data_IF_938431654544
#
_entry.id   IF_938431654544
#
_cell.length_a   1.000
_cell.length_b   1.000
_cell.length_c   1.000
_cell.angle_alpha   90.00
_cell.angle_beta   90.00
_cell.angle_gamma   90.00
#
_symmetry.space_group_name_H-M   'P 1'
#
loop_
_entity.id
_entity.type
_entity.pdbx_description
1 polymer ?
#
# COMPACT_ATOMS: atom_id res chain seq x y z
N UNK A 1 -2.08 20.99 -4.64
CA UNK A 1 -3.59 21.07 -4.63
C UNK A 1 -3.88 19.38 -3.93
N UNK A 2 -4.34 19.55 -2.63
CA UNK A 2 -4.66 17.88 -1.88
C UNK A 2 -5.85 17.80 -2.50
N UNK A 3 -6.00 16.36 -2.97
CA UNK A 3 -6.81 16.11 -3.81
C UNK A 3 -7.74 15.32 -2.52
N UNK A 4 -8.51 15.31 -1.59
CA UNK A 4 -9.04 14.56 -1.13
C UNK A 4 -9.83 14.01 -1.58
N UNK A 5 -9.04 12.50 -0.96
CA UNK A 5 -9.83 11.39 -1.91
C UNK A 5 -10.80 10.74 -0.91
N UNK A 6 -11.77 11.86 -0.45
CA UNK A 6 -12.87 11.75 0.10
C UNK A 6 -14.04 10.88 -0.68
N UNK A 7 -14.33 10.11 -1.11
CA UNK A 7 -15.50 10.02 -1.87
C UNK A 7 -16.96 10.28 -1.10
N UNK A 8 -17.88 10.96 -1.97
CA UNK A 8 -19.06 11.22 -1.43
C UNK A 8 -20.05 10.33 -0.74
N UNK A 9 -20.89 10.83 0.36
CA UNK A 9 -21.63 9.93 1.09
C UNK A 9 -22.46 9.24 -0.03
N UNK A 10 -23.04 10.15 -1.02
CA UNK A 10 -23.95 9.79 -2.20
C UNK A 10 -23.77 8.36 -2.70
N UNK A 11 -22.09 8.48 -3.06
CA UNK A 11 -21.28 7.33 -3.64
C UNK A 11 -21.59 5.92 -3.37
N UNK A 12 -21.33 6.67 -1.79
CA UNK A 12 -21.29 4.91 -0.57
C UNK A 12 -22.51 4.21 -0.69
N UNK A 13 -23.54 5.09 -0.96
CA UNK A 13 -25.23 5.06 -0.86
C UNK A 13 -25.27 3.96 -2.13
N UNK A 14 -25.09 4.70 -3.41
CA UNK A 14 -24.61 3.86 -4.71
C UNK A 14 -24.04 2.58 -5.04
N UNK A 15 -22.61 2.35 -4.41
CA UNK A 15 -22.30 1.37 -4.11
C UNK A 15 -22.67 0.35 -3.06
N UNK A 16 -23.61 0.21 -2.29
CA UNK A 16 -24.28 -0.02 -1.37
C UNK A 16 -25.63 -0.96 -2.14
N UNK A 17 -26.64 -0.29 -2.90
CA UNK A 17 -27.61 -0.41 -3.39
C UNK A 17 -26.99 -1.30 -4.69
N UNK A 18 -27.20 -2.66 -4.86
CA UNK A 18 -27.01 -3.36 -6.26
C UNK A 18 -27.56 -3.04 -7.52
N UNK A 19 -28.96 -2.30 -7.46
CA UNK A 19 -29.15 -1.29 -9.21
C UNK A 19 -27.87 -0.35 -9.39
N UNK A 20 -27.44 -0.10 -8.73
CA UNK A 20 -26.49 1.35 -8.91
C UNK A 20 -24.96 0.92 -8.56
N UNK A 21 -24.74 -0.23 -8.17
CA UNK A 21 -23.46 -0.63 -7.82
C UNK A 21 -22.17 -0.50 -8.70
N UNK A 22 -22.46 -1.21 -9.92
CA UNK A 22 -21.72 -1.49 -11.04
C UNK A 22 -21.15 -0.03 -11.37
N UNK A 23 -22.03 0.80 -12.03
CA UNK A 23 -21.44 2.39 -12.33
C UNK A 23 -20.81 2.91 -11.45
N UNK A 24 -21.18 2.75 -9.47
CA UNK A 24 -20.59 3.52 -8.69
C UNK A 24 -19.20 2.61 -8.27
N UNK A 25 -19.23 1.50 -8.71
CA UNK A 25 -17.98 0.51 -8.74
C UNK A 25 -16.99 1.08 -9.71
N UNK A 26 -17.34 1.72 -11.15
CA UNK A 26 -16.62 1.97 -12.10
C UNK A 26 -15.84 3.10 -11.73
N UNK A 27 -16.51 4.42 -11.17
CA UNK A 27 -15.83 5.33 -10.86
C UNK A 27 -14.91 5.31 -9.93
N UNK A 28 -15.30 4.34 -8.50
CA UNK A 28 -14.45 4.12 -7.31
C UNK A 28 -13.06 3.17 -7.91
N UNK A 29 -12.94 2.34 -8.79
CA UNK A 29 -11.68 1.96 -9.77
C UNK A 29 -11.19 2.89 -9.93
N UNK A 30 -11.93 4.09 -11.27
CA UNK A 30 -11.26 5.21 -12.08
C UNK A 30 -10.43 6.28 -10.70
N UNK A 31 -11.04 6.28 -9.43
CA UNK A 31 -10.48 7.18 -8.53
C UNK A 31 -9.43 6.25 -7.98
N UNK A 32 -9.38 5.30 -7.47
CA UNK A 32 -8.05 4.73 -6.58
C UNK A 32 -7.42 3.65 -7.41
N UNK A 33 -7.56 3.19 -8.82
CA UNK A 33 -6.37 2.47 -9.66
C UNK A 33 -5.18 2.90 -9.61
N UNK A 34 -5.06 4.04 -9.90
CA UNK A 34 -3.30 4.65 -10.17
C UNK A 34 -3.16 4.75 -8.40
N UNK A 35 -3.89 5.05 -7.51
CA UNK A 35 -3.06 5.34 -5.85
C UNK A 35 -2.45 4.07 -5.30
N UNK A 36 -3.68 2.70 -5.94
CA UNK A 36 -3.83 1.42 -5.28
C UNK A 36 -2.41 0.54 -5.69
N UNK A 37 -2.51 1.01 -7.58
CA UNK A 37 -0.78 0.26 -7.96
C UNK A 37 -0.05 0.73 -7.06
N UNK A 38 0.33 2.09 -7.08
CA UNK A 38 1.45 2.41 -6.64
C UNK A 38 1.81 2.24 -5.54
N UNK A 39 0.86 2.01 -4.44
CA UNK A 39 0.90 1.33 -2.94
C UNK A 39 1.36 -0.07 -2.88
N UNK A 40 0.60 -0.77 -3.82
CA UNK A 40 0.99 -2.30 -4.29
C UNK A 40 2.72 -2.40 -4.63
N UNK A 41 3.03 -1.73 -5.95
CA UNK A 41 4.08 -1.59 -6.01
C UNK A 41 5.84 -1.47 -5.12
N UNK A 42 5.22 -0.51 -4.42
CA UNK A 42 5.97 -0.21 -3.13
C UNK A 42 6.38 -1.40 -2.62
N UNK A 43 5.46 -2.55 -2.47
CA UNK A 43 5.50 -3.29 -1.10
C UNK A 43 5.77 -4.87 -2.45
N UNK A 44 5.76 -4.96 -3.59
CA UNK A 44 5.64 -6.35 -4.48
C UNK A 44 6.98 -5.82 -5.41
N UNK A 45 7.27 -4.55 -5.54
CA UNK A 45 8.38 -4.26 -6.72
C UNK A 45 8.39 -5.20 -7.99
N UNK A 46 8.16 -5.96 -8.65
CA UNK A 46 7.18 -6.68 -9.70
C UNK A 46 6.00 -5.74 -10.43
N UNK A 47 6.47 -5.07 -11.58
CA UNK A 47 4.87 -4.86 -12.05
C UNK A 47 4.08 -5.41 -12.35
N UNK A 48 3.89 -6.66 -12.65
CA UNK A 48 3.12 -7.59 -13.01
C UNK A 48 2.52 -8.05 -11.63
N UNK A 49 2.90 -7.88 -10.57
CA UNK A 49 2.79 -8.76 -9.27
C UNK A 49 1.57 -7.10 -8.67
N UNK A 50 2.28 -6.49 -9.32
CA UNK A 50 1.32 -4.78 -8.44
C UNK A 50 -0.10 -4.90 -9.38
N UNK A 51 -0.21 -5.26 -10.28
CA UNK A 51 -1.36 -5.83 -11.41
C UNK A 51 -2.08 -6.38 -10.31
N UNK A 52 -1.42 -7.58 -10.36
CA UNK A 52 -2.27 -8.77 -9.78
C UNK A 52 -2.89 -8.10 -8.51
N UNK A 53 -1.95 -7.76 -7.69
CA UNK A 53 -2.68 -6.98 -6.58
C UNK A 53 -3.47 -6.22 -6.07
N UNK A 54 -3.73 -5.34 -7.14
CA UNK A 54 -4.90 -4.07 -7.56
C UNK A 54 -5.61 -4.86 -8.14
N UNK A 55 -5.90 -5.73 -9.11
CA UNK A 55 -7.24 -6.36 -9.72
C UNK A 55 -7.62 -7.33 -8.65
N UNK A 56 -7.01 -8.08 -7.61
CA UNK A 56 -7.59 -8.53 -6.47
C UNK A 56 -7.83 -7.74 -5.68
N UNK A 57 -7.68 -6.64 -5.30
CA UNK A 57 -7.99 -5.62 -4.44
C UNK A 57 -9.45 -5.54 -5.04
N UNK A 58 -9.62 -5.25 -6.46
CA UNK A 58 -10.96 -4.57 -6.35
C UNK A 58 -11.55 -5.93 -6.47
N UNK A 59 -11.49 -6.94 -7.04
CA UNK A 59 -12.73 -8.35 -6.89
C UNK A 59 -13.08 -7.88 -5.34
N UNK A 60 -12.30 -8.37 -4.69
CA UNK A 60 -12.62 -8.26 -3.36
C UNK A 60 -13.20 -7.62 -2.50
N UNK A 61 -12.93 -6.14 -3.14
CA UNK A 61 -14.00 -4.74 -2.75
C UNK A 61 -15.35 -4.98 -3.45
N UNK A 62 -15.14 -5.27 -4.28
CA UNK A 62 -16.70 -5.45 -5.10
C UNK A 62 -17.79 -6.57 -4.32
N UNK A 63 -16.78 -7.50 -4.18
CA UNK A 63 -17.45 -8.74 -3.14
C UNK A 63 -18.38 -8.24 -1.94
N UNK A 64 -17.35 -7.55 -0.97
CA UNK A 64 -17.64 -6.89 0.29
C UNK A 64 -18.32 -5.75 0.42
N UNK A 65 -18.18 -4.98 -0.95
CA UNK A 65 -18.74 -3.54 -0.34
C UNK A 65 -20.17 -3.52 0.27
N UNK A 66 -20.58 -4.83 -0.37
CA UNK A 66 -22.36 -4.50 0.50
C UNK A 66 -22.28 -4.70 1.76
N UNK A 67 -20.98 -5.22 2.31
CA UNK A 67 -20.93 -5.40 3.71
C UNK A 67 -20.17 -4.60 4.26
N UNK A 68 -19.71 -3.81 3.45
CA UNK A 68 -18.85 -2.13 4.37
C UNK A 68 -19.92 -1.59 5.38
N UNK A 69 -18.92 -1.54 6.77
CA UNK A 69 -20.10 -0.79 7.57
C UNK A 69 -19.32 0.72 7.99
N UNK A 70 -18.57 1.04 7.39
CA UNK A 70 -17.77 2.44 7.13
C UNK A 70 -18.54 3.93 6.81
N UNK A 71 -17.99 4.68 6.96
CA UNK A 71 -18.65 6.04 6.71
C UNK A 71 -17.99 5.80 5.07
N UNK A 72 -17.71 7.23 4.25
CA UNK A 72 -17.43 7.72 3.24
C UNK A 72 -16.00 7.52 3.59
N UNK A 73 -15.72 8.58 4.02
CA UNK A 73 -14.56 8.62 4.50
C UNK A 73 -12.89 7.74 5.07
N UNK A 74 -13.78 6.46 5.25
CA UNK A 74 -13.26 5.26 5.67
C UNK A 74 -13.36 4.42 4.55
N UNK A 75 -13.42 4.90 3.48
CA UNK A 75 -13.61 3.81 2.01
C UNK A 75 -12.02 3.89 1.46
N UNK A 76 -11.35 4.70 1.26
CA UNK A 76 -10.26 4.64 1.29
C UNK A 76 -9.22 3.67 2.27
N UNK A 77 -9.37 3.91 3.60
CA UNK A 77 -8.48 3.52 4.22
C UNK A 77 -8.73 1.85 4.38
N UNK A 78 -9.85 1.88 3.92
CA UNK A 78 -10.79 0.02 3.48
C UNK A 78 -10.15 -0.46 2.43
N UNK A 79 -10.16 0.05 1.06
CA UNK A 79 -9.47 -0.29 0.14
C UNK A 79 -7.76 -0.72 0.04
N UNK A 80 -7.11 0.48 0.92
CA UNK A 80 -5.85 0.08 1.11
C UNK A 80 -5.46 -1.13 1.84
N UNK A 81 -6.00 -1.10 2.95
CA UNK A 81 -6.24 -2.35 3.81
C UNK A 81 -6.11 -3.81 3.09
N UNK A 82 -7.36 -3.77 2.40
CA UNK A 82 -7.98 -5.05 1.24
C UNK A 82 -6.21 -4.97 0.65
N UNK A 83 -5.96 -3.91 -0.40
CA UNK A 83 -4.25 -3.77 -0.99
C UNK A 83 -3.15 -4.56 -0.32
N UNK A 84 -3.02 -3.65 0.90
CA UNK A 84 -1.41 -3.90 1.68
C UNK A 84 -1.60 -5.57 2.03
N UNK A 85 -2.91 -5.99 2.72
CA UNK A 85 -2.70 -7.83 3.16
C UNK A 85 -3.16 -8.33 1.47
N UNK A 86 -3.28 -8.26 0.62
CA UNK A 86 -3.63 -8.93 -0.80
C UNK A 86 -1.90 -8.92 -1.39
N UNK A 87 -0.80 -8.21 -0.93
CA UNK A 87 0.29 -7.50 -1.14
C UNK A 87 1.52 -8.92 -0.73
N UNK A 88 1.10 -8.38 0.77
CA UNK A 88 1.82 -9.76 2.05
C UNK A 88 0.97 -10.49 1.86
N UNK A 89 0.44 -10.99 1.46
CA UNK A 89 -0.25 -12.46 1.23
C UNK A 89 0.20 -13.12 -0.35
N UNK A 90 0.61 -12.79 -0.83
CA UNK A 90 1.22 -12.55 -2.56
C UNK A 90 2.47 -12.95 -2.01
N UNK A 91 3.21 -11.82 -1.43
CA UNK A 91 4.75 -12.27 -0.82
C UNK A 91 4.80 -13.41 -0.14
N UNK A 92 4.44 -13.53 0.82
CA UNK A 92 4.31 -15.16 1.63
C UNK A 92 3.89 -16.25 1.06
N UNK A 93 3.12 -16.20 -0.13
CA UNK A 93 3.13 -17.51 -1.02
C UNK A 93 3.89 -17.97 -1.83
N UNK A 94 4.23 -16.32 -2.48
CA UNK A 94 5.53 -17.11 -3.59
C UNK A 94 6.72 -17.58 -3.04
N UNK A 95 7.09 -17.92 -1.71
CA UNK A 95 8.52 -18.68 -1.36
C UNK A 95 8.34 -19.39 0.04
N UNK A 96 7.34 -19.92 -0.02
CA UNK A 96 7.17 -21.21 1.41
C UNK A 96 8.53 -21.96 0.84
N UNK A 97 8.96 -21.69 2.32
CA UNK A 97 10.07 -22.61 2.70
C UNK A 97 11.28 -21.52 2.71
N UNK A 98 11.43 -20.64 2.02
CA UNK A 98 12.68 -19.98 1.90
C UNK A 98 13.78 -19.01 2.91
N UNK A 99 12.02 -18.24 3.89
CA UNK A 99 11.74 -17.18 4.05
C UNK A 99 11.32 -17.24 5.63
N UNK A 100 12.09 -17.17 6.90
CA UNK A 100 11.29 -17.13 7.84
C UNK A 100 10.13 -15.96 8.27
N UNK A 101 10.94 -15.03 7.90
CA UNK A 101 10.13 -13.60 8.03
C UNK A 101 10.06 -12.74 6.49
N UNK A 102 8.42 -12.25 6.69
CA UNK A 102 8.58 -11.01 5.70
C UNK A 102 10.34 -9.67 5.78
N UNK A 103 10.82 -10.10 6.60
CA UNK A 103 12.51 -9.17 6.31
C UNK A 103 13.26 -9.46 5.66
N UNK A 104 13.04 -11.28 5.50
CA UNK A 104 13.80 -12.11 4.42
C UNK A 104 13.26 -11.25 3.04
N UNK A 105 12.03 -11.49 2.47
CA UNK A 105 11.59 -10.83 1.49
C UNK A 105 12.06 -9.84 1.20
N UNK A 106 12.32 -8.86 2.26
CA UNK A 106 12.57 -7.33 1.92
C UNK A 106 14.08 -7.37 1.41
N UNK A 107 14.93 -7.82 1.75
CA UNK A 107 16.55 -7.79 1.27
C UNK A 107 16.33 -8.14 -0.24
N UNK A 108 15.60 -9.12 -0.65
CA UNK A 108 15.50 -9.94 -2.15
C UNK A 108 14.53 -9.07 -2.66
N UNK A 109 13.20 -8.05 -2.42
CA UNK A 109 12.77 -7.39 -2.93
C UNK A 109 14.40 -6.07 -3.14
N UNK A 110 14.86 -5.49 -2.26
CA UNK A 110 16.21 -4.54 -2.49
C UNK A 110 16.53 -4.58 -3.65
N UNK A 111 17.38 -5.80 -4.04
CA UNK A 111 18.23 -6.60 -5.01
C UNK A 111 17.80 -6.05 -6.16
N UNK A 112 16.31 -6.51 -6.46
CA UNK A 112 15.69 -6.17 -7.10
C UNK A 112 15.71 -5.08 -8.02
N UNK A 113 15.50 -4.05 -7.49
CA UNK A 113 15.34 -2.63 -7.60
C UNK A 113 16.32 -1.86 -8.41
N UNK A 114 17.24 -2.34 -8.32
CA UNK A 114 18.51 -2.05 -9.45
C UNK A 114 18.05 -2.46 -10.71
N UNK A 115 18.01 -4.17 -11.12
CA UNK A 115 17.46 -4.93 -12.05
C UNK A 115 16.36 -4.08 -13.08
N UNK A 116 15.17 -3.41 -12.10
CA UNK A 116 14.04 -2.79 -12.49
C UNK A 116 14.27 -1.62 -12.97
N UNK A 117 15.08 -0.78 -11.99
CA UNK A 117 15.22 0.22 -12.69
C UNK A 117 16.19 0.90 -14.07
N UNK A 118 17.00 -0.12 -14.38
CA UNK A 118 17.59 -0.25 -15.69
C UNK A 118 19.58 0.45 -15.31
N UNK A 119 20.10 0.67 -16.33
CA UNK A 119 21.32 1.62 -16.19
C UNK A 119 21.00 3.08 -16.20
N UNK A 120 20.08 3.54 -16.80
CA UNK A 120 19.76 5.06 -16.62
C UNK A 120 19.44 6.03 -15.63
N UNK A 121 18.45 4.86 -14.82
CA UNK A 121 18.01 5.49 -13.12
C UNK A 121 19.42 6.49 -12.49
N UNK A 122 18.42 7.59 -11.71
CA UNK A 122 19.30 7.84 -10.81
C UNK A 122 19.88 7.30 -9.82
N UNK A 123 20.81 6.93 -9.41
CA UNK A 123 21.49 5.91 -8.28
C UNK A 123 21.10 6.49 -7.20
N UNK A 124 21.33 7.81 -6.89
CA UNK A 124 20.54 7.97 -5.40
C UNK A 124 18.98 7.86 -5.22
N UNK A 125 18.21 7.43 -6.30
CA UNK A 125 16.64 7.37 -6.20
C UNK A 125 17.14 5.42 -6.04
N UNK A 126 17.44 5.24 -6.75
CA UNK A 126 17.72 3.16 -6.83
C UNK A 126 18.04 3.35 -5.45
N UNK A 127 19.11 3.86 -4.46
CA UNK A 127 19.75 3.60 -3.20
C UNK A 127 18.77 3.80 -1.79
N UNK A 128 17.55 5.01 -2.14
CA UNK A 128 16.52 5.23 -1.42
C UNK A 128 15.17 4.53 -1.67
N UNK A 129 15.57 3.95 -2.56
CA UNK A 129 14.26 2.95 -2.62
C UNK A 129 14.67 1.14 -2.27
N UNK A 130 16.27 0.93 -2.08
CA UNK A 130 16.89 -0.18 -1.63
C UNK A 130 16.44 0.11 -0.20
N UNK A 131 17.18 1.25 0.44
CA UNK A 131 16.82 1.37 2.02
C UNK A 131 15.98 1.53 2.51
N UNK A 132 14.25 1.90 1.75
CA UNK A 132 13.35 1.43 2.09
C UNK A 132 13.06 0.43 2.32
N UNK A 133 13.27 -0.91 1.09
CA UNK A 133 12.73 -1.74 1.20
C UNK A 133 13.73 -3.02 2.33
N UNK A 134 14.77 -2.64 2.50
CA UNK A 134 15.54 -2.68 3.80
C UNK A 134 14.93 -2.85 5.42
N UNK A 135 14.34 -1.56 5.26
CA UNK A 135 13.40 -1.35 6.28
C UNK A 135 12.49 -2.86 7.26
N UNK A 136 12.68 -3.20 8.74
CA UNK A 136 11.79 -3.92 8.91
C UNK A 136 10.32 -3.63 8.49
N UNK A 137 9.20 -4.66 8.11
CA UNK A 137 8.15 -4.54 7.47
C UNK A 137 7.18 -3.52 7.92
N UNK A 138 7.12 -3.11 9.66
CA UNK A 138 6.31 -2.83 10.39
C UNK A 138 6.43 -1.11 10.20
N UNK A 139 7.93 -0.60 9.66
CA UNK A 139 8.46 1.00 9.55
C UNK A 139 7.94 0.90 8.34
N UNK A 140 8.85 -0.10 7.29
CA UNK A 140 8.29 0.35 5.63
C UNK A 140 6.48 0.53 5.60
N UNK A 141 6.05 -0.39 5.87
CA UNK A 141 4.06 -0.13 5.76
C UNK A 141 4.18 1.59 6.31
N UNK A 142 4.44 2.11 7.33
CA UNK A 142 4.07 3.17 8.02
C UNK A 142 5.00 4.11 7.31
N UNK A 143 6.00 3.81 6.67
CA UNK A 143 6.54 5.00 5.73
C UNK A 143 6.30 5.15 4.79
N UNK A 144 6.04 3.94 3.83
CA UNK A 144 5.48 4.60 2.67
C UNK A 144 3.85 5.29 2.99
N UNK A 145 2.87 4.95 3.92
CA UNK A 145 1.52 5.30 3.96
C UNK A 145 1.89 6.69 4.25
N UNK A 146 2.70 7.11 5.07
CA UNK A 146 2.65 8.22 5.82
C UNK A 146 3.47 8.91 4.05
N UNK A 147 4.79 8.83 4.02
CA UNK A 147 5.94 9.30 2.77
C UNK A 147 4.92 9.55 1.28
N UNK A 148 4.90 8.53 0.42
CA UNK A 148 4.59 8.69 -0.33
C UNK A 148 2.33 9.13 -0.77
N UNK A 149 2.13 8.06 0.12
CA UNK A 149 0.29 8.41 0.30
C UNK A 149 -0.49 9.58 0.98
N UNK A 150 0.66 9.90 1.70
CA UNK A 150 0.68 10.89 2.64
C UNK A 150 -0.92 11.27 3.49
N UNK A 151 -0.79 9.89 4.12
CA UNK A 151 -2.16 9.23 4.91
C UNK A 151 -1.83 9.74 6.35
N UNK A 152 -2.65 10.73 6.99
CA UNK A 152 -2.70 11.19 8.22
C UNK A 152 -2.22 9.61 8.98
N UNK A 153 -1.72 9.85 10.42
CA UNK A 153 -1.66 8.54 11.48
C UNK A 153 -3.33 7.95 11.76
N UNK A 154 -3.98 8.36 12.16
CA UNK A 154 -5.79 7.93 11.68
C UNK A 154 -5.96 7.17 11.18
N UNK A 155 -5.79 7.85 9.27
CA UNK A 155 -5.96 6.47 9.11
C UNK A 155 -5.44 5.54 8.52
N UNK A 156 -3.84 5.78 8.31
CA UNK A 156 -2.55 4.62 8.97
C UNK A 156 -3.13 4.03 9.98
N UNK A 157 -3.86 3.84 10.94
CA UNK A 157 -4.12 3.25 12.40
C UNK A 157 -5.43 2.02 11.52
N UNK A 158 -6.16 2.65 10.53
CA UNK A 158 -7.57 1.82 9.76
C UNK A 158 -6.78 0.95 9.24
N UNK A 159 -6.05 1.14 8.34
CA UNK A 159 -5.03 0.96 7.35
C UNK A 159 -4.37 -0.70 7.88
N UNK A 160 -3.92 -0.23 8.88
CA UNK A 160 -2.59 -1.64 9.70
C UNK A 160 -3.34 -2.10 10.71
N UNK A 161 -4.22 -1.31 11.36
CA UNK A 161 -5.32 -1.83 13.01
C UNK A 161 -3.98 -1.86 14.01
N UNK A 162 -3.07 -0.74 14.09
CA UNK A 162 -2.67 -0.59 14.91
C UNK A 162 -2.42 0.75 15.62
N UNK A 163 -2.22 1.44 16.46
CA UNK A 163 -2.59 2.61 17.91
C UNK A 163 -1.55 3.61 16.95
N UNK A 164 -2.37 4.72 16.91
CA UNK A 164 -1.43 6.23 16.40
C UNK A 164 -0.08 6.12 16.63
N UNK A 165 0.29 6.10 18.13
CA UNK A 165 1.25 6.25 18.94
C UNK A 165 2.29 5.06 18.50
N UNK A 166 2.27 4.11 18.32
CA UNK A 166 3.01 2.97 17.18
C UNK A 166 3.51 3.48 16.45
N UNK A 167 2.20 3.92 15.12
CA UNK A 167 2.84 4.41 14.30
C UNK A 167 3.71 5.45 14.03
N UNK A 168 3.08 6.14 15.07
CA UNK A 168 4.68 7.96 15.37
C UNK A 168 5.75 7.10 15.38
N UNK A 169 6.08 6.30 16.18
CA UNK A 169 7.17 5.88 16.56
C UNK A 169 8.17 4.68 15.46
N UNK A 170 7.12 3.93 14.87
CA UNK A 170 7.79 3.11 14.12
C UNK A 170 8.05 4.38 12.57
N UNK A 171 7.15 5.06 12.28
CA UNK A 171 8.06 6.57 11.13
C UNK A 171 8.94 6.60 11.85
N UNK A 172 9.13 7.29 13.08
CA UNK A 172 10.21 7.95 13.72
C UNK A 172 11.57 7.20 13.49
N UNK A 173 11.45 5.72 13.46
CA UNK A 173 12.26 4.96 13.34
C UNK A 173 12.87 4.62 12.21
N UNK A 174 11.24 4.31 11.37
CA UNK A 174 11.99 4.80 9.88
C UNK A 174 12.91 5.82 9.33
N UNK A 175 12.56 6.67 9.56
CA UNK A 175 13.20 7.83 9.01
C UNK A 175 14.67 7.78 9.67
N UNK A 176 15.09 7.55 10.72
CA UNK A 176 16.11 7.58 11.59
C UNK A 176 17.31 6.26 10.34
N UNK A 177 16.87 5.46 10.39
CA UNK A 177 17.62 4.28 9.75
C UNK A 177 17.65 4.33 8.44
N UNK A 178 16.90 4.99 7.49
CA UNK A 178 16.74 5.84 6.13
C UNK A 178 18.31 6.67 5.98
N UNK A 179 18.23 7.38 7.47
CA UNK A 179 19.34 8.67 7.31
C UNK A 179 20.97 8.49 7.64
N UNK A 180 20.66 7.15 8.67
CA UNK A 180 21.84 6.87 8.41
C UNK A 180 22.28 6.07 7.68
N UNK A 181 21.19 4.74 6.85
CA UNK A 181 21.89 4.50 5.42
C UNK A 181 22.27 5.24 4.28
N UNK A 182 21.80 6.23 4.02
CA UNK A 182 22.03 7.47 3.31
C UNK A 182 22.81 8.49 2.70
N UNK A 183 23.74 8.48 4.28
CA UNK A 183 24.55 9.16 4.52
C UNK A 183 25.87 8.60 4.48
N UNK A 184 26.26 7.60 4.49
CA UNK A 184 26.89 6.50 4.49
C UNK A 184 27.37 6.37 2.67
#
# INVERSE_FOLDING_TARGET
MEETRDIPAEELSALRNPATRRGAFDRLVGAYLRPLYWHARRLVVVHEDAEDVVQETFIRAYDKIGTFRGGAGELGAWLYRIATNTALTMLRRRRPGLFSSLDDVSRILASRVAEECGEDADRTLVRFQQAILELPLKQRLVFNLRYYDRMPYGEIARVLGQREETLKVNYHHAVQKLKEKLTR
#
